data_IF_461580630098
#
_entry.id   IF_461580630098
#
_cell.length_a   1.000
_cell.length_b   1.000
_cell.length_c   1.000
_cell.angle_alpha   90.00
_cell.angle_beta   90.00
_cell.angle_gamma   90.00
#
_symmetry.space_group_name_H-M   'P 1'
#
loop_
_entity.id
_entity.type
_entity.pdbx_description
1 polymer ?
#
# COMPACT_ATOMS: atom_id res chain seq x y z
N UNK A 1 -22.75 -17.43 0.96
CA UNK A 1 -21.66 -16.34 1.75
C UNK A 1 -20.37 -15.27 0.82
N UNK A 2 -20.68 -14.64 0.75
CA UNK A 2 -20.14 -13.34 0.24
C UNK A 2 -18.48 -12.95 0.66
N UNK A 3 -17.69 -13.72 0.08
CA UNK A 3 -16.39 -13.81 0.79
C UNK A 3 -15.77 -12.03 0.93
N UNK A 4 -15.52 -11.41 1.84
CA UNK A 4 -14.88 -9.95 1.83
C UNK A 4 -12.97 -10.41 1.02
N UNK A 5 -12.80 -9.56 0.29
CA UNK A 5 -11.46 -9.19 -0.23
C UNK A 5 -10.98 -7.39 0.51
N UNK A 6 -9.67 -7.74 0.74
CA UNK A 6 -8.89 -6.74 2.00
C UNK A 6 -7.65 -6.17 1.08
N UNK A 7 -8.52 -5.22 -0.10
CA UNK A 7 -7.62 -4.75 -0.30
C UNK A 7 -6.70 -3.82 0.83
N UNK A 8 -5.44 -3.68 0.15
CA UNK A 8 -4.33 -2.46 0.64
C UNK A 8 -4.03 -1.65 0.16
N UNK A 9 -3.36 -0.47 -0.33
CA UNK A 9 -3.05 0.32 -1.44
C UNK A 9 -2.04 1.10 -0.40
N UNK A 10 -0.49 0.85 -0.92
CA UNK A 10 1.02 1.51 -0.31
C UNK A 10 0.57 2.39 -1.07
N UNK A 11 1.28 3.89 -0.48
CA UNK A 11 1.44 4.98 -1.35
C UNK A 11 2.90 5.25 -0.46
N UNK A 12 4.16 5.81 -1.65
CA UNK A 12 5.16 6.55 -1.39
C UNK A 12 4.45 8.05 -0.79
N UNK A 13 4.96 8.90 -0.26
CA UNK A 13 4.28 9.95 -0.19
C UNK A 13 6.08 10.98 -0.59
N UNK A 14 5.94 11.73 -1.05
CA UNK A 14 6.81 12.80 -1.13
C UNK A 14 7.15 13.71 -0.05
N UNK A 15 8.28 13.76 0.57
CA UNK A 15 8.98 14.43 1.72
C UNK A 15 8.23 16.05 2.01
N UNK A 16 7.77 16.85 1.18
CA UNK A 16 7.45 18.43 1.64
C UNK A 16 6.11 18.04 1.39
N UNK A 17 5.30 17.85 0.43
CA UNK A 17 4.24 18.34 0.28
C UNK A 17 3.02 16.95 0.63
N UNK A 18 3.53 15.94 0.79
CA UNK A 18 2.93 14.32 1.31
C UNK A 18 2.00 13.89 0.03
N UNK A 19 2.14 14.36 -1.33
CA UNK A 19 1.35 14.14 -2.10
C UNK A 19 2.52 12.65 -2.73
N UNK A 20 1.15 11.69 -3.14
CA UNK A 20 1.92 10.44 -3.52
C UNK A 20 2.54 10.16 -4.54
N UNK A 21 3.90 9.80 -4.63
CA UNK A 21 4.46 9.31 -5.92
C UNK A 21 5.05 8.03 -6.10
N UNK A 22 4.62 7.29 -5.58
CA UNK A 22 4.27 6.16 -6.37
C UNK A 22 3.20 5.16 -5.00
N UNK A 23 2.34 4.24 -5.89
CA UNK A 23 1.82 3.46 -5.06
C UNK A 23 1.34 2.06 -5.88
N UNK A 24 1.21 1.29 -4.63
CA UNK A 24 1.24 -0.31 -4.77
C UNK A 24 -0.08 -0.87 -4.42
N UNK A 25 -0.70 -1.47 -5.29
CA UNK A 25 -2.16 -2.37 -4.33
C UNK A 25 -1.67 -3.95 -4.91
N UNK A 26 -2.76 -4.55 -3.50
CA UNK A 26 -2.22 -5.82 -3.20
C UNK A 26 -3.72 -6.83 -2.74
N UNK A 27 -4.31 -7.69 -3.23
CA UNK A 27 -5.51 -8.04 -3.24
C UNK A 27 -5.99 -9.39 -2.05
N UNK A 28 -4.64 -10.37 -2.52
CA UNK A 28 -5.12 -11.83 -2.19
C UNK A 28 -3.73 -11.78 -1.64
N UNK A 29 -2.39 -10.92 -1.36
CA UNK A 29 -1.20 -11.48 -0.57
C UNK A 29 -1.55 -11.38 0.69
N UNK A 30 -0.99 -12.58 1.32
CA UNK A 30 -1.03 -12.47 2.64
C UNK A 30 -0.20 -11.76 4.20
N UNK A 31 0.94 -12.00 3.61
CA UNK A 31 1.78 -10.43 3.65
C UNK A 31 2.73 -9.79 2.64
N UNK A 32 2.85 -8.66 2.39
CA UNK A 32 3.35 -6.76 1.67
C UNK A 32 4.91 -7.11 2.37
N UNK A 33 6.06 -7.07 1.78
CA UNK A 33 6.93 -6.70 2.13
C UNK A 33 7.56 -5.17 1.82
N UNK A 34 8.19 -5.05 2.61
CA UNK A 34 8.72 -3.25 2.21
C UNK A 34 10.25 -3.30 2.67
N UNK A 35 10.49 -2.76 1.89
CA UNK A 35 12.39 -2.54 2.73
C UNK A 35 13.32 -2.30 0.93
N UNK A 36 14.38 -2.14 0.95
CA UNK A 36 15.70 -1.81 -0.13
C UNK A 36 15.74 -3.07 -0.77
N UNK A 37 15.68 -4.48 0.31
CA UNK A 37 15.96 -5.49 -0.91
C UNK A 37 15.20 -5.44 -2.17
N UNK A 38 15.66 -6.55 -3.25
CA UNK A 38 15.22 -6.07 -4.82
C UNK A 38 14.10 -7.88 -3.96
N UNK A 39 13.78 -8.62 -3.14
CA UNK A 39 12.83 -9.51 -3.23
C UNK A 39 11.64 -9.24 -2.11
N UNK A 40 11.77 -7.98 -1.66
CA UNK A 40 10.43 -7.27 -1.11
C UNK A 40 9.70 -7.00 -2.38
N UNK A 41 7.97 -6.83 -2.27
CA UNK A 41 7.62 -6.62 -2.82
C UNK A 41 6.89 -5.53 -3.38
N UNK A 42 7.12 -4.01 -2.32
CA UNK A 42 7.57 -2.76 -2.45
C UNK A 42 8.86 -2.59 -2.01
N UNK A 43 9.92 -2.34 -2.97
CA UNK A 43 11.35 -1.76 -2.84
C UNK A 43 11.65 -0.64 -2.96
N UNK A 44 12.32 0.05 -2.22
CA UNK A 44 12.84 1.37 -1.61
C UNK A 44 14.37 1.81 -1.41
N UNK A 45 14.77 2.19 -2.92
CA UNK A 45 16.31 2.48 -2.64
C UNK A 45 16.75 3.66 -1.94
N UNK A 46 16.28 3.23 -0.57
CA UNK A 46 16.71 4.46 0.20
C UNK A 46 17.64 3.58 1.45
N UNK A 47 19.13 3.90 1.65
CA UNK A 47 19.94 3.74 2.64
C UNK A 47 19.77 3.37 4.10
N UNK A 48 18.86 4.23 4.55
CA UNK A 48 18.02 4.11 6.03
C UNK A 48 16.81 3.00 5.72
N UNK A 49 16.52 2.76 4.91
CA UNK A 49 15.90 1.75 4.48
C UNK A 49 16.25 0.50 4.93
N UNK A 50 15.51 -0.73 6.01
CA UNK A 50 16.45 -1.75 5.93
C UNK A 50 16.61 -2.92 4.89
N UNK A 51 17.08 -3.89 4.65
CA UNK A 51 16.57 -4.81 3.62
C UNK A 51 15.68 -5.37 3.60
N UNK A 52 15.05 -5.84 4.94
CA UNK A 52 13.73 -6.25 5.01
C UNK A 52 12.97 -5.10 6.14
N UNK A 53 12.18 -4.12 6.19
CA UNK A 53 12.29 -2.91 7.22
C UNK A 53 10.94 -3.06 7.98
N UNK A 54 9.73 -3.81 7.13
CA UNK A 54 8.03 -3.77 7.54
C UNK A 54 7.59 -4.86 6.53
N UNK A 55 7.06 -5.79 7.70
CA UNK A 55 5.60 -6.62 6.72
C UNK A 55 4.36 -5.88 7.18
N UNK A 56 3.53 -5.78 6.09
CA UNK A 56 2.04 -5.45 6.43
C UNK A 56 1.56 -7.31 6.47
N UNK A 57 0.86 -7.90 7.53
CA UNK A 57 0.48 -9.37 7.48
C UNK A 57 -1.21 -8.75 7.40
N UNK A 58 -2.17 -9.80 6.51
CA UNK A 58 -3.54 -10.18 6.96
C UNK A 58 -3.34 -11.12 7.82
N UNK A 59 -4.50 -10.95 8.68
CA UNK A 59 -5.27 -11.40 9.72
C UNK A 59 -6.73 -11.50 9.79
N UNK A 60 -7.27 -12.05 10.96
CA UNK A 60 -8.78 -12.48 10.50
C UNK A 60 -9.43 -10.82 10.81
N UNK A 61 -8.75 -10.04 11.85
CA UNK A 61 -9.36 -9.20 11.92
C UNK A 61 -9.05 -7.14 10.99
N UNK A 62 -8.27 -7.85 10.00
CA UNK A 62 -8.00 -6.74 9.23
C UNK A 62 -6.02 -6.68 8.67
N UNK A 63 -5.34 -5.80 8.86
CA UNK A 63 -3.91 -6.01 8.05
C UNK A 63 -3.05 -5.39 9.54
N UNK A 64 -1.89 -5.76 10.02
CA UNK A 64 -1.25 -5.36 10.97
C UNK A 64 0.03 -5.08 10.35
N UNK A 65 0.78 -4.00 10.36
CA UNK A 65 2.06 -3.50 10.57
C UNK A 65 3.02 -4.48 11.68
N UNK A 66 4.12 -5.08 10.83
CA UNK A 66 5.37 -5.52 11.97
C UNK A 66 6.44 -4.92 11.29
N UNK A 67 7.07 -4.24 12.36
CA UNK A 67 8.75 -3.77 12.22
C UNK A 67 9.59 -5.12 12.27
N UNK A 68 10.27 -4.94 11.02
CA UNK A 68 11.38 -5.58 10.95
C UNK A 68 12.81 -5.73 10.87
N UNK A 69 12.64 -4.03 10.64
CA UNK A 69 14.11 -3.18 10.34
C UNK A 69 14.80 -2.74 11.41
N UNK A 70 15.80 -2.83 11.70
CA UNK A 70 16.85 -2.41 12.49
C UNK A 70 16.82 -1.23 12.50
N UNK A 71 16.63 0.21 11.88
CA UNK A 71 16.17 1.26 12.63
C UNK A 71 15.02 1.95 12.74
N UNK A 72 14.17 0.72 12.75
CA UNK A 72 12.42 1.35 13.25
C UNK A 72 11.97 1.76 12.16
N UNK A 73 10.31 1.52 12.12
CA UNK A 73 9.50 1.86 11.93
C UNK A 73 8.59 2.95 12.57
N UNK A 74 7.81 4.32 12.26
CA UNK A 74 7.35 5.07 13.19
C UNK A 74 6.19 5.43 12.98
N UNK A 75 5.41 5.57 13.75
CA UNK A 75 3.82 6.31 13.56
C UNK A 75 4.09 7.49 14.53
N UNK A 76 3.72 8.81 13.77
CA UNK A 76 3.51 10.11 14.58
C UNK A 76 4.80 10.63 15.38
N UNK A 77 5.70 9.95 14.60
CA UNK A 77 6.74 10.39 15.63
C UNK A 77 7.44 9.04 16.36
N UNK A 78 6.81 8.39 16.99
CA UNK A 78 6.76 7.27 18.02
C UNK A 78 7.11 5.82 17.47
N UNK A 79 7.91 5.64 17.88
CA UNK A 79 8.92 3.67 17.52
C UNK A 79 7.61 2.66 17.63
N UNK A 80 7.15 2.20 16.44
CA UNK A 80 6.34 0.94 16.76
C UNK A 80 7.14 -0.54 16.27
N UNK A 81 6.54 -1.44 16.83
CA UNK A 81 6.84 -3.19 16.51
C UNK A 81 5.92 -3.78 15.93
N UNK A 82 4.57 -3.31 16.60
CA UNK A 82 3.48 -3.83 15.61
C UNK A 82 2.25 -2.83 15.81
N UNK A 83 1.37 -2.63 15.14
CA UNK A 83 0.30 -2.25 14.97
C UNK A 83 -1.01 -2.26 13.70
N UNK A 84 -2.01 -2.47 14.38
CA UNK A 84 -3.56 -2.70 13.25
C UNK A 84 -3.38 -1.35 12.40
N UNK A 85 -3.37 -1.84 11.49
CA UNK A 85 -3.63 -0.62 9.92
C UNK A 85 -5.36 -0.07 10.15
N UNK A 86 -4.79 1.26 10.25
CA UNK A 86 -6.34 1.90 9.59
C UNK A 86 -6.19 2.54 8.22
N UNK A 87 -7.41 2.48 7.94
CA UNK A 87 -7.11 3.29 6.32
C UNK A 87 -6.87 4.71 6.51
N UNK A 88 -5.95 5.13 5.69
CA UNK A 88 -4.88 6.41 5.44
C UNK A 88 -3.90 6.35 7.09
N UNK A 89 -3.73 5.25 6.92
CA UNK A 89 -2.55 5.21 8.51
C UNK A 89 -1.35 5.49 7.77
N UNK A 90 -0.52 6.60 8.25
CA UNK A 90 0.93 6.91 7.39
C UNK A 90 2.05 6.30 8.47
N UNK A 91 2.84 5.42 7.92
CA UNK A 91 4.34 5.32 8.80
C UNK A 91 5.60 5.99 8.17
N UNK A 92 6.73 6.49 8.83
CA UNK A 92 7.74 6.51 8.84
C UNK A 92 8.90 5.26 8.71
N UNK A 93 9.72 5.23 7.71
CA UNK A 93 10.46 3.40 7.58
C UNK A 93 12.57 4.66 8.14
N UNK A 94 12.14 4.38 9.27
CA UNK A 94 13.88 5.35 9.81
C UNK A 94 13.48 6.62 10.17
N UNK A 95 14.11 6.96 11.37
CA UNK A 95 13.62 8.00 11.77
C UNK A 95 13.55 9.55 10.16
N UNK A 96 14.82 9.43 9.51
CA UNK A 96 14.81 10.31 8.55
C UNK A 96 14.44 9.61 7.10
N UNK A 97 13.79 8.89 7.08
CA UNK A 97 13.26 8.04 5.74
C UNK A 97 11.94 8.15 5.26
N UNK A 98 11.69 7.81 4.37
CA UNK A 98 10.49 8.06 3.38
C UNK A 98 9.26 7.44 4.39
N UNK A 99 8.05 8.61 3.82
CA UNK A 99 6.75 7.95 4.49
C UNK A 99 5.69 7.22 3.82
N UNK A 100 5.45 6.07 4.24
CA UNK A 100 4.22 5.23 3.53
C UNK A 100 3.04 5.39 3.80
N UNK A 101 1.54 6.04 3.30
CA UNK A 101 0.80 5.91 3.40
C UNK A 101 0.00 4.31 2.94
N UNK A 102 -0.79 4.05 4.32
CA UNK A 102 -1.70 2.64 3.66
C UNK A 102 -3.32 3.14 3.85
N UNK A 103 -3.73 2.86 2.62
CA UNK A 103 -5.00 2.66 2.87
C UNK A 103 -5.65 1.01 2.32
N UNK A 104 -6.92 0.91 3.20
CA UNK A 104 -7.52 -0.57 3.33
C UNK A 104 -9.00 -0.38 2.89
N UNK A 105 -9.12 -0.70 2.16
CA UNK A 105 -10.91 -1.20 1.51
C UNK A 105 -11.21 -2.61 1.81
N UNK A 106 -11.98 -3.03 2.29
CA UNK A 106 -12.67 -4.32 2.30
C UNK A 106 -14.09 -4.25 1.12
N UNK A 107 -13.22 -4.73 0.63
CA UNK A 107 -14.86 -5.39 -0.84
C UNK A 107 -15.35 -6.63 -0.40
N UNK A 108 -16.75 -6.55 -0.89
CA UNK A 108 -17.29 -7.59 -0.71
C UNK A 108 -16.69 -7.83 -2.16
N UNK A 109 -16.70 -9.59 -2.20
CA UNK A 109 -15.82 -10.01 -3.47
C UNK A 109 -16.79 -10.09 -4.77
N UNK A 110 -18.18 -10.09 -4.31
CA UNK A 110 -19.71 -9.75 -5.61
C UNK A 110 -20.13 -8.58 -5.86
N UNK A 111 -19.22 -7.53 -5.40
CA UNK A 111 -19.70 -6.24 -6.06
C UNK A 111 -18.16 -5.25 -6.34
N UNK A 112 -17.01 -6.12 -6.42
CA UNK A 112 -16.37 -5.68 -7.12
C UNK A 112 -16.23 -6.11 -8.68
N UNK A 113 -16.72 -7.51 -9.38
CA UNK A 113 -17.12 -7.84 -10.40
C UNK A 113 -17.98 -6.75 -10.99
N UNK A 114 -19.06 -6.21 -10.18
CA UNK A 114 -19.85 -4.98 -11.12
C UNK A 114 -18.95 -3.38 -11.38
N UNK A 115 -18.40 -3.53 -10.43
CA UNK A 115 -17.60 -2.15 -10.64
C UNK A 115 -16.35 -1.84 -11.49
N UNK A 116 -15.87 -2.97 -11.07
CA UNK A 116 -14.51 -3.14 -12.72
C UNK A 116 -15.08 -3.74 -13.90
N UNK A 117 -16.57 -3.76 -13.96
CA UNK A 117 -17.15 -4.11 -15.37
C UNK A 117 -17.68 -2.85 -15.78
N UNK A 118 -18.05 -2.14 -15.05
CA UNK A 118 -18.37 -1.07 -15.44
C UNK A 118 -17.45 -0.06 -15.51
N UNK A 119 -16.31 0.66 -14.98
CA UNK A 119 -15.30 0.81 -14.97
C UNK A 119 -14.62 0.47 -15.85
N UNK A 120 -14.27 -0.76 -16.62
CA UNK A 120 -13.41 -1.04 -18.09
C UNK A 120 -14.12 -0.29 -18.82
N UNK A 121 -16.05 -0.50 -18.91
CA UNK A 121 -16.60 0.19 -19.94
C UNK A 121 -16.45 1.50 -20.28
N UNK A 122 -16.30 2.20 -19.33
CA UNK A 122 -15.95 3.79 -19.37
C UNK A 122 -14.62 3.93 -19.48
N UNK A 123 -13.31 3.14 -19.43
CA UNK A 123 -12.15 3.38 -19.68
C UNK A 123 -12.23 2.82 -21.39
N UNK A 124 -13.04 1.99 -22.10
CA UNK A 124 -13.75 2.34 -23.57
C UNK A 124 -14.23 3.07 -24.36
N UNK A 125 -14.61 3.95 -23.96
CA UNK A 125 -15.90 4.78 -23.96
C UNK A 125 -14.33 6.05 -24.43
N UNK A 126 -13.59 6.10 -24.20
CA UNK A 126 -12.96 7.29 -23.70
C UNK A 126 -11.27 7.38 -25.46
N UNK A 127 -11.42 6.23 -25.79
CA UNK A 127 -10.21 5.77 -26.86
C UNK A 127 -11.39 5.79 -28.60
N UNK A 128 -11.65 6.81 -28.33
CA UNK A 128 -12.13 7.18 -29.75
C UNK A 128 -12.45 8.89 -29.90
N UNK A 129 -11.07 9.53 -30.23
CA UNK A 129 -11.71 10.36 -31.31
C UNK A 129 -9.98 10.60 -31.85
N UNK A 130 -10.02 9.97 -33.24
CA UNK A 130 -9.55 10.28 -34.34
C UNK A 130 -8.95 11.68 -35.10
N UNK A 131 -8.34 11.70 -35.27
CA UNK A 131 -7.44 12.79 -36.83
C UNK A 131 -7.49 14.07 -36.46
N UNK A 132 -6.36 14.75 -37.47
CA UNK A 132 -6.05 14.98 -38.30
C UNK A 132 -5.24 16.99 -37.88
N UNK A 133 -4.45 16.86 -37.98
CA UNK A 133 -3.41 18.25 -38.59
C UNK A 133 -2.29 17.71 -38.85
#
# INVERSE_FOLDING_TARGET
MSTLNNVITLSLLHPIDKTPVQSWTFEEEPIVRIGRSVNNDVVLYSAVVSRHHVELRQTEDGWEIHNTGTNGTFLAGERIESKPVQDGLVIRLARSGPNIQINVVQQTKGMSSIHALIAKQQARGRAVVKENA
#
